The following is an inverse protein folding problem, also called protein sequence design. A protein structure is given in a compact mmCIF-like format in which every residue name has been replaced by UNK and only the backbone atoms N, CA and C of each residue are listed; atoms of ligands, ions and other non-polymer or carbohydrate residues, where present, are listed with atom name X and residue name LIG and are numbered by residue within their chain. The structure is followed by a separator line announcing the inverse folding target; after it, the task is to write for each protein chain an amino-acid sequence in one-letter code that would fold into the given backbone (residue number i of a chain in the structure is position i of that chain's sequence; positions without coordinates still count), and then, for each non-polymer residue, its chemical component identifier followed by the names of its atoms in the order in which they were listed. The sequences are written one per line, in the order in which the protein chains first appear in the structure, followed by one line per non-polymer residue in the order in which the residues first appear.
data_IF_299658932043
#
_entry.id   IF_299658932043
#
_cell.length_a   1.000
_cell.length_b   1.000
_cell.length_c   1.000
_cell.angle_alpha   90.00
_cell.angle_beta   90.00
_cell.angle_gamma   90.00
#
_symmetry.space_group_name_H-M   'P 1'
#
loop_
_entity.id
_entity.type
_entity.pdbx_description
1 polymer ?
#
# COMPACT_ATOMS: atom_id res chain seq x y z
N UNK A 1 -4.15 70.72 24.35
CA UNK A 1 -4.68 70.97 25.63
C UNK A 1 -5.08 69.02 25.74
N UNK A 2 -3.99 68.75 26.71
CA UNK A 2 -4.26 67.15 26.86
C UNK A 2 -5.09 67.52 28.85
N UNK A 3 -6.31 67.16 28.80
CA UNK A 3 -6.70 67.01 30.16
C UNK A 3 -5.88 65.96 30.97
N UNK A 4 -6.23 65.96 32.71
CA UNK A 4 -5.33 64.88 33.59
C UNK A 4 -5.88 63.63 33.70
N UNK A 5 -4.77 62.35 33.32
CA UNK A 5 -5.58 61.16 33.23
C UNK A 5 -5.62 60.82 34.93
N UNK A 6 -6.91 59.32 34.82
CA UNK A 6 -6.69 59.39 35.91
C UNK A 6 -6.29 57.96 36.34
N UNK A 7 -5.64 57.66 37.22
CA UNK A 7 -5.00 56.26 37.40
C UNK A 7 -5.89 55.15 37.86
N UNK A 8 -7.44 55.12 37.97
CA UNK A 8 -8.55 54.22 38.54
C UNK A 8 -9.64 53.65 37.46
N UNK A 9 -9.13 53.80 36.04
CA UNK A 9 -10.13 52.76 35.53
C UNK A 9 -10.81 51.15 35.63
N UNK A 10 -11.83 51.42 36.46
CA UNK A 10 -12.28 49.57 36.54
C UNK A 10 -12.29 49.02 35.74
N UNK A 11 -12.05 47.93 35.68
CA UNK A 11 -12.05 46.64 34.53
C UNK A 11 -14.11 46.72 34.75
N UNK A 12 -14.55 46.56 33.41
CA UNK A 12 -16.00 46.27 33.11
C UNK A 12 -16.34 45.13 32.01
N UNK A 13 -17.32 44.73 32.15
CA UNK A 13 -17.65 43.18 31.18
C UNK A 13 -17.58 43.64 29.84
N UNK A 14 -17.88 45.46 29.68
CA UNK A 14 -18.00 45.80 28.09
C UNK A 14 -16.25 46.63 27.37
N UNK A 15 -15.57 46.28 28.53
CA UNK A 15 -14.21 47.08 28.68
C UNK A 15 -12.77 46.25 28.31
N UNK A 16 -12.60 45.55 27.27
CA UNK A 16 -11.40 45.05 27.19
C UNK A 16 -9.95 45.30 27.43
N UNK A 17 -10.02 46.69 27.56
CA UNK A 17 -8.85 47.57 27.86
C UNK A 17 -7.97 47.00 29.29
N UNK A 18 -8.33 45.82 30.56
CA UNK A 18 -7.80 45.12 31.02
C UNK A 18 -7.33 43.79 30.69
N UNK A 19 -7.45 43.34 29.39
CA UNK A 19 -6.39 42.62 28.96
C UNK A 19 -5.66 43.33 28.13
N UNK A 20 -6.14 44.38 27.07
CA UNK A 20 -5.76 45.00 26.08
C UNK A 20 -4.26 45.76 26.39
N UNK A 21 -4.40 46.56 27.57
CA UNK A 21 -3.28 47.64 28.00
C UNK A 21 -1.78 47.04 28.69
N UNK A 22 -1.92 45.85 29.43
CA UNK A 22 -0.82 44.72 29.65
C UNK A 22 -0.24 43.95 28.51
N UNK A 23 -1.35 44.00 27.82
CA UNK A 23 -0.71 42.99 26.45
C UNK A 23 -0.03 44.14 25.19
N UNK A 24 -0.68 44.99 25.31
CA UNK A 24 0.04 46.34 24.25
C UNK A 24 1.37 46.48 25.01
N UNK A 25 1.52 46.76 26.50
CA UNK A 25 2.82 47.02 26.87
C UNK A 25 3.87 46.09 26.85
N UNK A 26 2.90 44.99 26.94
CA UNK A 26 4.41 43.50 26.47
C UNK A 26 4.52 43.81 25.04
N UNK A 27 3.89 43.76 24.03
CA UNK A 27 4.50 43.68 22.51
C UNK A 27 5.24 44.93 22.37
N UNK A 28 4.63 46.30 23.08
CA UNK A 28 5.50 47.61 22.77
C UNK A 28 7.06 47.04 23.13
N UNK A 29 7.69 46.57 24.49
CA UNK A 29 8.26 46.23 24.89
C UNK A 29 9.24 45.16 24.05
N UNK A 30 8.86 44.30 23.53
CA UNK A 30 9.28 42.93 22.64
C UNK A 30 9.81 43.66 21.93
N UNK A 31 8.30 44.60 20.87
CA UNK A 31 9.24 44.87 19.53
C UNK A 31 10.49 46.06 19.69
N UNK A 32 10.21 46.80 21.11
CA UNK A 32 11.01 47.74 21.25
C UNK A 32 12.84 47.27 21.90
N UNK A 33 12.65 45.83 22.48
CA UNK A 33 13.76 45.17 22.45
C UNK A 33 14.38 44.45 21.33
N UNK A 34 13.24 43.98 20.08
CA UNK A 34 13.71 43.41 18.68
C UNK A 34 14.76 44.52 17.94
N UNK A 35 14.05 45.69 18.00
CA UNK A 35 14.59 47.11 17.14
C UNK A 35 15.77 47.30 17.43
N UNK A 36 15.84 47.27 18.88
CA UNK A 36 17.48 47.92 19.71
C UNK A 36 18.67 46.65 19.35
N UNK A 37 17.95 45.79 19.46
CA UNK A 37 19.11 44.62 19.17
C UNK A 37 18.74 43.68 18.03
N UNK A 38 18.25 43.37 16.83
CA UNK A 38 17.61 42.71 15.70
C UNK A 38 18.41 41.48 15.45
N UNK A 39 19.93 41.60 15.58
CA UNK A 39 20.56 40.09 14.78
C UNK A 39 20.23 39.23 15.69
N UNK A 40 20.36 39.05 17.09
CA UNK A 40 20.05 37.79 18.03
C UNK A 40 18.28 37.09 17.49
N UNK A 41 17.61 38.05 17.13
CA UNK A 41 16.43 37.35 16.75
C UNK A 41 15.88 36.61 15.57
N UNK A 42 17.08 37.25 14.73
CA UNK A 42 16.90 37.12 13.29
C UNK A 42 18.20 35.58 13.41
N UNK A 43 19.07 35.24 13.73
CA UNK A 43 19.91 34.23 13.99
C UNK A 43 19.62 33.24 14.70
N UNK A 44 19.24 33.64 15.80
CA UNK A 44 18.75 32.58 16.84
C UNK A 44 18.02 31.68 16.23
N UNK A 45 16.10 32.15 15.79
CA UNK A 45 15.70 31.42 14.94
C UNK A 45 16.49 30.43 13.88
N UNK A 46 16.91 30.96 13.25
CA UNK A 46 17.62 30.35 11.79
C UNK A 46 18.35 29.16 12.72
N UNK A 47 19.56 29.60 13.51
CA UNK A 47 20.68 28.63 13.71
C UNK A 47 19.18 27.15 14.78
N UNK A 48 18.31 27.53 14.76
CA UNK A 48 17.55 26.98 15.63
C UNK A 48 16.35 25.54 14.70
N UNK A 49 16.21 26.10 13.87
CA UNK A 49 15.64 25.83 12.57
C UNK A 49 16.39 24.77 12.18
N UNK A 50 17.69 25.48 11.39
CA UNK A 50 18.98 24.13 11.16
C UNK A 50 18.72 23.26 11.53
N UNK A 51 19.18 23.35 13.22
CA UNK A 51 19.66 22.08 13.58
C UNK A 51 18.18 21.71 14.30
N UNK A 52 17.33 22.10 14.64
CA UNK A 52 16.14 21.16 14.40
C UNK A 52 15.68 20.64 12.91
N UNK A 53 16.30 20.90 11.68
CA UNK A 53 15.88 20.55 10.70
C UNK A 53 17.16 18.96 10.33
N UNK A 54 18.38 19.56 11.01
CA UNK A 54 18.78 18.37 10.56
C UNK A 54 18.41 17.30 11.40
N UNK A 55 17.51 17.00 11.72
CA UNK A 55 16.71 15.82 12.33
C UNK A 55 16.26 14.81 11.14
N UNK A 56 15.65 15.60 9.88
CA UNK A 56 14.93 15.00 8.86
C UNK A 56 16.20 14.08 7.91
N UNK A 57 17.36 14.31 8.02
CA UNK A 57 18.28 13.59 7.98
C UNK A 57 18.17 11.82 8.22
N UNK A 58 17.29 11.45 9.57
CA UNK A 58 17.03 10.35 9.92
C UNK A 58 15.69 9.93 9.59
N UNK A 59 14.91 10.71 8.62
CA UNK A 59 13.36 10.46 8.04
C UNK A 59 13.21 9.17 7.02
N UNK A 60 14.25 9.01 6.34
CA UNK A 60 14.23 7.73 5.59
C UNK A 60 14.60 6.35 6.27
N UNK A 61 15.03 6.21 7.18
CA UNK A 61 15.20 5.14 8.39
C UNK A 61 14.13 5.20 9.40
N UNK A 62 13.31 6.38 9.65
CA UNK A 62 12.26 6.31 11.37
C UNK A 62 10.98 6.75 10.42
N UNK A 63 10.90 6.58 9.12
CA UNK A 63 9.47 7.47 8.66
C UNK A 63 8.85 5.40 8.54
N UNK A 64 7.75 5.11 9.53
CA UNK A 64 6.43 4.30 9.79
C UNK A 64 5.86 4.43 8.44
N UNK A 65 6.47 3.84 7.85
CA UNK A 65 5.59 3.27 5.75
C UNK A 65 5.03 1.71 5.75
N UNK A 66 4.29 1.91 7.08
CA UNK A 66 3.37 0.73 6.77
C UNK A 66 2.10 1.27 7.16
N UNK A 67 0.86 0.94 5.61
CA UNK A 67 -0.14 1.25 5.71
C UNK A 67 -1.38 0.64 6.87
N UNK A 68 -0.94 -0.67 7.13
CA UNK A 68 -1.36 -0.75 8.54
C UNK A 68 -1.77 0.17 9.38
N UNK A 69 -0.33 -0.28 9.93
CA UNK A 69 0.35 1.04 10.73
C UNK A 69 -0.33 2.18 11.15
N UNK A 70 -0.51 2.68 9.76
CA UNK A 70 -0.61 4.42 9.58
C UNK A 70 -2.23 4.16 9.58
N UNK A 71 -3.19 3.38 8.89
CA UNK A 71 -4.39 3.11 9.53
C UNK A 71 -5.45 2.44 9.91
N UNK A 72 -4.41 1.76 10.67
CA UNK A 72 -5.58 1.01 11.80
C UNK A 72 -5.17 1.50 12.97
N UNK A 73 -5.57 1.41 14.43
CA UNK A 73 -5.30 1.50 15.38
C UNK A 73 -4.12 1.13 15.87
N UNK A 74 -3.25 1.44 16.82
CA UNK A 74 -2.28 0.78 17.26
C UNK A 74 -2.01 -0.39 17.62
N UNK A 75 -3.10 -0.09 19.13
CA UNK A 75 -3.34 -1.10 20.35
C UNK A 75 -4.25 -1.99 20.25
N UNK A 76 -5.02 -2.04 18.68
CA UNK A 76 -6.82 -2.59 18.09
C UNK A 76 -6.78 -4.02 18.39
N UNK A 77 -7.81 -4.69 19.38
CA UNK A 77 -8.27 -6.05 20.05
C UNK A 77 -7.76 -7.11 18.75
N UNK A 78 -8.02 -6.92 17.47
CA UNK A 78 -7.52 -7.83 16.51
C UNK A 78 -6.13 -7.80 16.31
N UNK A 79 -5.21 -6.40 16.60
CA UNK A 79 -3.91 -6.94 16.33
C UNK A 79 -3.66 -7.88 17.48
N UNK A 80 -4.29 -7.86 18.77
CA UNK A 80 -3.34 -8.27 19.47
C UNK A 80 -3.91 -10.12 19.79
N UNK A 81 -5.31 -10.15 19.13
CA UNK A 81 -5.54 -11.56 18.63
C UNK A 81 -5.11 -12.19 17.54
N UNK A 82 -4.31 -11.48 16.71
CA UNK A 82 -3.29 -12.06 15.51
C UNK A 82 -2.00 -12.05 16.30
N UNK A 83 -1.55 -11.52 17.15
CA UNK A 83 -0.47 -11.55 18.05
C UNK A 83 -0.23 -13.30 19.00
N UNK A 84 -1.71 -13.57 19.29
CA UNK A 84 -1.92 -14.45 20.06
C UNK A 84 -2.00 -16.08 19.02
N UNK A 85 -2.59 -15.90 17.43
CA UNK A 85 -1.93 -16.50 16.72
C UNK A 85 -0.92 -16.46 16.27
N UNK A 86 -0.12 -15.53 15.87
CA UNK A 86 1.12 -16.26 15.15
C UNK A 86 1.85 -16.37 16.77
N UNK A 87 2.00 -16.32 17.63
CA UNK A 87 2.41 -17.23 19.04
C UNK A 87 2.30 -18.28 19.06
N UNK A 88 1.32 -18.88 18.96
CA UNK A 88 1.00 -20.39 19.38
C UNK A 88 0.38 -21.48 18.14
N UNK A 89 0.53 -20.61 17.07
CA UNK A 89 0.47 -21.19 15.97
C UNK A 89 0.85 -20.54 14.65
N UNK A 90 2.64 -20.62 15.08
CA UNK A 90 3.37 -19.87 13.96
C UNK A 90 3.47 -20.99 12.21
N UNK A 91 3.38 -20.31 11.19
CA UNK A 91 3.12 -20.74 10.25
C UNK A 91 4.85 -21.61 9.82
N UNK A 92 4.94 -22.61 8.55
CA UNK A 92 5.89 -23.15 8.04
C UNK A 92 5.53 -23.18 7.00
N UNK A 93 6.33 -22.13 6.35
CA UNK A 93 6.29 -21.71 4.66
C UNK A 93 6.85 -22.50 3.74
N UNK A 94 8.25 -22.95 4.23
CA UNK A 94 8.51 -24.57 3.73
C UNK A 94 8.19 -25.50 3.67
N UNK A 95 7.58 -26.20 4.62
CA UNK A 95 7.15 -27.48 4.54
C UNK A 95 5.49 -27.49 4.33
N UNK A 96 4.83 -27.05 5.68
CA UNK A 96 3.20 -26.67 5.52
C UNK A 96 2.45 -25.87 5.62
N UNK A 97 2.88 -25.01 4.48
CA UNK A 97 1.95 -23.96 3.72
C UNK A 97 0.36 -24.17 3.21
N UNK A 98 -0.23 -23.56 4.35
CA UNK A 98 -1.67 -23.50 3.76
C UNK A 98 -2.31 -21.49 4.44
N UNK A 99 -2.48 -21.49 2.43
CA UNK A 99 -3.15 -20.04 2.61
C UNK A 99 -4.45 -19.85 3.66
N UNK A 100 -5.19 -20.48 3.66
CA UNK A 100 -6.48 -20.15 4.47
C UNK A 100 -6.48 -19.91 6.35
N UNK A 101 -4.93 -20.51 6.47
CA UNK A 101 -4.40 -20.56 7.91
C UNK A 101 -4.35 -19.23 7.90
N UNK A 102 -3.51 -18.26 6.94
CA UNK A 102 -2.74 -17.43 7.53
C UNK A 102 -3.11 -16.53 8.31
N UNK A 103 -2.73 -15.90 9.22
CA UNK A 103 -2.90 -15.13 10.27
C UNK A 103 -2.48 -13.38 9.39
N UNK A 104 -2.30 -13.72 8.63
CA UNK A 104 -2.41 -12.00 8.05
C UNK A 104 -2.43 -12.76 6.17
N UNK A 105 -2.34 -11.45 5.19
CA UNK A 105 -2.43 -11.32 3.73
C UNK A 105 -1.74 -12.37 3.22
N UNK A 106 -0.27 -12.52 4.07
CA UNK A 106 1.05 -13.23 3.63
C UNK A 106 1.70 -12.33 2.25
N UNK A 107 2.52 -12.73 1.92
CA UNK A 107 3.50 -12.80 0.90
C UNK A 107 3.30 -13.07 -0.72
N UNK A 108 2.44 -12.51 -1.23
CA UNK A 108 2.19 -13.01 -2.36
C UNK A 108 1.47 -12.07 -3.78
N UNK A 109 1.85 -12.69 -4.93
CA UNK A 109 1.37 -12.27 -6.22
C UNK A 109 0.17 -12.58 -6.76
N UNK A 110 -1.24 -12.17 -7.13
CA UNK A 110 -2.41 -12.68 -7.51
C UNK A 110 -2.33 -12.22 -9.19
N UNK A 111 -2.66 -13.00 -9.92
CA UNK A 111 -2.73 -12.50 -11.87
C UNK A 111 -4.47 -13.21 -11.65
N UNK A 112 -4.72 -12.52 -12.43
CA UNK A 112 -6.77 -12.69 -12.83
C UNK A 112 -6.54 -12.57 -14.51
N UNK A 113 -6.60 -13.80 -14.93
CA UNK A 113 -7.02 -14.09 -16.28
C UNK A 113 -8.73 -14.01 -16.69
N UNK A 114 -8.93 -12.83 -17.66
CA UNK A 114 -10.12 -12.73 -18.17
C UNK A 114 -10.11 -13.04 -19.59
N UNK A 115 -11.21 -14.30 -19.91
CA UNK A 115 -10.96 -14.19 -20.93
C UNK A 115 -11.69 -13.06 -22.00
N UNK A 116 -10.76 -12.86 -23.09
CA UNK A 116 -11.60 -12.01 -23.89
C UNK A 116 -12.88 -12.28 -24.98
N UNK A 117 -13.64 -10.85 -25.32
CA UNK A 117 -14.60 -11.14 -26.37
C UNK A 117 -15.88 -11.83 -25.48
N UNK A 118 -16.59 -11.62 -23.69
CA UNK A 118 -16.87 -12.61 -23.13
C UNK A 118 -17.01 -14.15 -23.10
N UNK A 119 -15.90 -15.00 -23.76
CA UNK A 119 -16.17 -16.08 -23.81
C UNK A 119 -15.45 -16.30 -22.35
N UNK A 120 -15.04 -17.99 -22.58
CA UNK A 120 -14.68 -18.59 -20.97
C UNK A 120 -12.90 -18.97 -21.05
N UNK A 121 -12.58 -18.65 -19.87
CA UNK A 121 -11.43 -18.88 -19.83
C UNK A 121 -11.08 -20.17 -19.96
N UNK A 122 -12.23 -21.39 -19.60
CA UNK A 122 -11.79 -22.86 -19.66
C UNK A 122 -11.68 -22.96 -20.95
N UNK A 123 -11.98 -22.05 -22.41
CA UNK A 123 -11.81 -22.73 -23.42
C UNK A 123 -10.80 -22.75 -23.73
N UNK A 124 -9.91 -24.16 -24.99
CA UNK A 124 -8.69 -24.66 -24.88
C UNK A 124 -8.01 -23.51 -25.39
N UNK A 125 -8.17 -22.29 -26.16
CA UNK A 125 -7.37 -21.47 -26.63
C UNK A 125 -6.97 -20.60 -25.20
N UNK A 126 -8.02 -19.92 -24.68
CA UNK A 126 -7.65 -18.96 -23.52
C UNK A 126 -6.91 -20.17 -22.34
N UNK A 127 -7.30 -21.26 -21.87
CA UNK A 127 -6.54 -22.48 -21.28
C UNK A 127 -5.24 -22.38 -21.67
N UNK A 128 -4.62 -22.56 -23.03
CA UNK A 128 -3.85 -22.33 -23.43
C UNK A 128 -2.77 -21.30 -22.71
N UNK A 129 -3.43 -20.08 -23.08
CA UNK A 129 -2.53 -18.84 -22.88
C UNK A 129 -2.57 -18.77 -21.20
N UNK A 130 -3.45 -19.50 -20.22
CA UNK A 130 -2.90 -19.52 -18.91
C UNK A 130 -1.86 -20.51 -18.42
N UNK A 131 -1.45 -21.56 -19.29
CA UNK A 131 -0.50 -22.27 -19.21
C UNK A 131 0.48 -21.73 -19.52
N UNK A 132 0.89 -20.83 -20.49
CA UNK A 132 1.70 -20.19 -20.76
C UNK A 132 2.17 -18.92 -19.64
N UNK A 133 1.18 -18.18 -19.11
CA UNK A 133 1.18 -17.60 -18.45
C UNK A 133 1.54 -17.74 -17.11
N UNK A 134 1.73 -19.08 -16.32
CA UNK A 134 1.73 -19.62 -15.00
C UNK A 134 3.04 -20.10 -15.30
N UNK A 135 3.56 -20.94 -16.65
CA UNK A 135 4.88 -20.99 -16.68
C UNK A 135 6.12 -20.15 -16.59
N UNK A 136 5.33 -18.91 -16.81
CA UNK A 136 6.09 -17.36 -17.20
C UNK A 136 6.43 -16.75 -15.44
N UNK A 137 5.13 -16.80 -14.75
CA UNK A 137 5.40 -16.23 -13.39
C UNK A 137 6.30 -17.31 -12.28
N UNK A 138 6.09 -18.58 -13.21
CA UNK A 138 6.77 -19.91 -12.09
C UNK A 138 8.84 -19.77 -12.83
N UNK A 139 8.88 -18.55 -12.53
CA UNK A 139 10.73 -18.82 -12.93
C UNK A 139 11.27 -19.71 -12.00
N UNK A 140 12.48 -19.61 -12.51
CA UNK A 140 13.71 -20.59 -11.07
C UNK A 140 13.35 -19.83 -9.76
N UNK A 141 13.85 -18.42 -9.74
CA UNK A 141 14.05 -17.70 -8.39
C UNK A 141 12.29 -17.61 -7.92
N UNK A 142 11.26 -17.62 -8.23
CA UNK A 142 9.91 -18.32 -7.75
C UNK A 142 10.24 -19.28 -7.54
N UNK A 143 10.53 -20.75 -7.70
CA UNK A 143 10.37 -21.94 -7.22
C UNK A 143 11.63 -22.18 -6.62
N UNK A 144 12.64 -21.55 -5.86
CA UNK A 144 13.13 -21.26 -4.67
C UNK A 144 12.53 -20.88 -3.80
N UNK A 145 11.85 -19.45 -4.18
CA UNK A 145 11.06 -18.47 -2.87
C UNK A 145 9.71 -19.01 -2.51
N UNK A 146 9.03 -19.96 -3.43
CA UNK A 146 7.75 -20.58 -3.23
C UNK A 146 7.20 -20.88 -1.90
N UNK A 147 6.07 -20.42 -1.18
CA UNK A 147 5.64 -21.45 0.29
C UNK A 147 5.55 -22.64 -0.30
N UNK A 148 5.84 -24.10 0.02
CA UNK A 148 5.73 -25.46 0.00
C UNK A 148 4.37 -25.93 0.80
N UNK A 149 3.94 -26.68 0.15
CA UNK A 149 3.29 -27.91 0.78
C UNK A 149 3.82 -29.46 0.39
N UNK A 150 4.11 -30.51 1.64
CA UNK A 150 4.33 -31.42 0.79
C UNK A 150 5.77 -32.01 0.10
N UNK A 151 7.08 -30.70 0.10
CA UNK A 151 8.14 -30.71 -0.75
C UNK A 151 7.73 -30.07 -2.38
N UNK A 152 6.50 -29.63 -2.68
CA UNK A 152 6.55 -28.88 -4.09
C UNK A 152 5.56 -27.24 -3.38
N UNK A 153 5.81 -26.60 -4.36
CA UNK A 153 5.21 -25.20 -4.20
C UNK A 153 3.78 -25.68 -4.25
N UNK A 154 2.86 -24.43 -3.26
CA UNK A 154 1.37 -24.35 -3.51
C UNK A 154 1.19 -23.62 -4.79
N UNK A 155 -0.19 -24.89 -5.00
CA UNK A 155 -0.29 -24.53 -6.37
C UNK A 155 -1.33 -23.31 -6.54
N UNK A 156 -0.72 -22.22 -7.07
CA UNK A 156 -1.77 -20.96 -7.77
C UNK A 156 -3.09 -20.89 -8.30
N UNK A 157 -3.95 -22.10 -8.45
CA UNK A 157 -5.31 -22.00 -8.85
C UNK A 157 -5.40 -23.99 -8.62
N UNK A 158 -6.78 -24.24 -7.79
CA UNK A 158 -6.91 -25.62 -7.95
C UNK A 158 -7.27 -26.23 -9.09
N UNK A 159 -7.16 -25.82 -10.28
CA UNK A 159 -7.54 -26.55 -11.37
C UNK A 159 -6.47 -26.05 -12.19
N UNK A 160 -5.08 -26.39 -11.48
CA UNK A 160 -3.92 -26.14 -12.38
C UNK A 160 -3.33 -27.35 -11.68
N UNK A 161 -3.40 -28.30 -12.24
CA UNK A 161 -1.97 -29.39 -12.03
C UNK A 161 -0.77 -28.86 -11.50
N UNK A 162 -0.08 -29.63 -10.82
CA UNK A 162 1.36 -28.99 -10.29
C UNK A 162 2.40 -29.03 -11.48
N UNK A 163 2.04 -30.15 -12.58
CA UNK A 163 2.79 -30.72 -13.68
C UNK A 163 2.93 -30.18 -14.81
N UNK A 164 1.43 -28.92 -15.38
CA UNK A 164 1.78 -28.03 -16.11
C UNK A 164 0.61 -28.79 -17.32
N UNK A 165 0.68 -30.31 -17.56
CA UNK A 165 -0.13 -30.89 -18.22
C UNK A 165 -1.50 -31.63 -17.74
N UNK A 166 -2.38 -30.04 -18.46
CA UNK A 166 -3.89 -30.28 -18.59
C UNK A 166 -4.25 -29.85 -19.42
N UNK A 167 -5.25 -30.54 -20.35
CA UNK A 167 -6.41 -29.93 -21.35
C UNK A 167 -7.80 -29.24 -20.20
N UNK A 168 -8.50 -28.02 -19.95
CA UNK A 168 -8.88 -27.47 -19.49
C UNK A 168 -10.13 -28.26 -19.04
N UNK A 169 -11.30 -28.02 -18.09
CA UNK A 169 -11.43 -29.18 -17.54
C UNK A 169 -13.24 -28.98 -18.66
N UNK A 170 -13.57 -30.07 -18.90
CA UNK A 170 -14.68 -30.64 -19.93
C UNK A 170 -16.22 -29.25 -19.10
N UNK A 171 -16.91 -28.71 -19.75
CA UNK A 171 -18.38 -28.26 -19.31
C UNK A 171 -18.96 -29.38 -18.55
N UNK A 172 -19.66 -29.14 -17.36
CA UNK A 172 -20.07 -29.47 -16.84
C UNK A 172 -20.01 -30.53 -16.16
N UNK A 173 -18.47 -30.98 -15.75
CA UNK A 173 -17.42 -31.89 -15.35
C UNK A 173 -17.60 -31.65 -13.94
N UNK A 174 -17.06 -30.14 -13.29
CA UNK A 174 -16.68 -29.60 -12.07
C UNK A 174 -18.25 -29.16 -11.30
N UNK A 175 -18.60 -29.20 -10.09
CA UNK A 175 -19.78 -28.57 -9.33
C UNK A 175 -19.05 -27.20 -8.86
N UNK A 176 -20.03 -26.36 -8.44
CA UNK A 176 -19.83 -25.12 -8.13
C UNK A 176 -20.60 -24.65 -7.02
N UNK A 177 -20.12 -24.14 -5.88
CA UNK A 177 -18.94 -23.35 -6.14
C UNK A 177 -18.10 -24.42 -4.88
N UNK A 178 -18.32 -25.49 -4.69
CA UNK A 178 -17.28 -26.51 -3.90
C UNK A 178 -17.12 -28.09 -5.05
N UNK A 179 -16.53 -28.11 -5.45
CA UNK A 179 -16.32 -30.11 -5.96
C UNK A 179 -15.25 -30.63 -5.17
N UNK A 180 -16.38 -31.48 -5.01
CA UNK A 180 -15.54 -32.60 -3.93
C UNK A 180 -15.22 -31.63 -2.51
N UNK A 181 -13.57 -31.72 -2.08
CA UNK A 181 -13.02 -30.76 -0.88
C UNK A 181 -12.74 -29.60 -1.44
N UNK A 182 -12.47 -29.23 -2.37
CA UNK A 182 -12.08 -28.05 -2.79
C UNK A 182 -12.76 -26.91 -3.57
N UNK A 183 -12.70 -25.40 -2.58
CA UNK A 183 -13.20 -24.36 -3.01
C UNK A 183 -13.28 -23.87 -4.29
N UNK A 184 -14.03 -23.64 -5.36
CA UNK A 184 -13.80 -22.83 -6.72
C UNK A 184 -14.23 -21.53 -6.63
N UNK A 185 -14.89 -21.08 -5.36
CA UNK A 185 -15.77 -19.51 -5.71
C UNK A 185 -14.57 -18.87 -5.50
N UNK A 186 -13.40 -18.64 -4.72
CA UNK A 186 -12.42 -17.86 -4.93
C UNK A 186 -10.93 -18.24 -6.04
N UNK A 187 -11.43 -18.92 -7.08
CA UNK A 187 -10.57 -19.23 -8.03
C UNK A 187 -11.56 -19.10 -9.19
N UNK A 188 -12.57 -19.06 -9.31
CA UNK A 188 -12.94 -18.63 -10.56
C UNK A 188 -13.19 -17.39 -10.30
N UNK A 189 -14.42 -16.50 -11.54
CA UNK A 189 -15.12 -15.83 -11.80
C UNK A 189 -16.16 -15.78 -12.67
N UNK A 190 -17.00 -14.77 -13.02
CA UNK A 190 -18.28 -14.45 -13.74
C UNK A 190 -18.73 -16.15 -14.10
N UNK A 191 -18.61 -16.73 -13.41
CA UNK A 191 -19.43 -18.20 -13.69
C UNK A 191 -20.94 -18.22 -14.27
N UNK A 192 -20.90 -19.43 -14.98
CA UNK A 192 -22.10 -20.09 -15.61
C UNK A 192 -22.26 -20.98 -14.94
N UNK A 193 -23.25 -21.63 -14.43
CA UNK A 193 -23.92 -23.12 -14.27
C UNK A 193 -25.29 -23.36 -14.71
N UNK A 194 -25.02 -24.85 -14.77
CA UNK A 194 -26.64 -25.40 -15.04
C UNK A 194 -26.64 -26.42 -13.74
N UNK A 195 -27.80 -26.38 -13.26
CA UNK A 195 -27.73 -27.42 -11.77
C UNK A 195 -26.85 -27.52 -11.01
N UNK A 196 -25.93 -26.32 -10.43
CA UNK A 196 -25.11 -26.43 -9.68
C UNK A 196 -23.32 -26.99 -10.72
N UNK A 197 -23.74 -27.40 -11.53
CA UNK A 197 -22.46 -27.47 -12.70
C UNK A 197 -21.95 -26.75 -12.78
N UNK A 198 -20.05 -26.27 -13.18
CA UNK A 198 -19.76 -25.60 -13.63
C UNK A 198 -19.85 -25.82 -15.19
N UNK A 199 -20.77 -24.62 -16.26
CA UNK A 199 -20.46 -24.38 -18.13
C UNK A 199 -19.55 -24.16 -18.33
N UNK A 200 -19.30 -22.60 -18.08
CA UNK A 200 -17.91 -21.54 -18.16
C UNK A 200 -17.50 -20.79 -16.59
N UNK A 201 -16.57 -19.85 -16.75
CA UNK A 201 -15.96 -19.32 -16.32
C UNK A 201 -15.56 -18.12 -16.95
N UNK A 202 -15.83 -16.75 -16.87
CA UNK A 202 -15.28 -15.90 -17.43
C UNK A 202 -14.03 -15.27 -16.83
N UNK A 203 -13.35 -15.68 -15.76
CA UNK A 203 -12.55 -15.16 -14.97
C UNK A 203 -11.95 -16.43 -14.13
N UNK A 204 -10.47 -16.23 -14.25
CA UNK A 204 -9.41 -17.87 -13.08
C UNK A 204 -8.77 -16.54 -12.37
N UNK A 205 -8.46 -17.06 -11.10
CA UNK A 205 -7.71 -16.15 -10.26
C UNK A 205 -6.21 -16.96 -10.22
N UNK A 206 -5.21 -16.52 -9.93
CA UNK A 206 -3.76 -17.40 -9.68
C UNK A 206 -3.45 -16.75 -8.71
N UNK A 207 -3.16 -17.36 -8.01
CA UNK A 207 -2.18 -16.83 -5.95
C UNK A 207 -1.11 -17.75 -6.20
N UNK A 208 0.25 -16.57 -6.42
CA UNK A 208 1.39 -17.10 -5.99
C UNK A 208 1.89 -16.71 -4.74
N UNK A 209 2.06 -17.96 -3.28
CA UNK A 209 2.75 -17.49 -2.44
C UNK A 209 4.00 -17.55 -2.16
N UNK A 210 4.50 -17.09 -1.47
CA UNK A 210 6.16 -17.10 -1.22
C UNK A 210 6.58 -16.90 0.53
N UNK A 211 7.37 -17.14 0.91
CA UNK A 211 7.77 -17.51 2.38
C UNK A 211 8.30 -16.34 2.58
N UNK A 212 7.11 -16.36 3.81
CA UNK A 212 7.52 -15.08 4.75
C UNK A 212 8.09 -15.40 6.01
N UNK A 213 8.23 -16.54 6.68
CA UNK A 213 9.53 -17.13 7.14
C UNK A 213 10.78 -17.31 6.87
N UNK A 214 11.73 -17.00 8.06
CA UNK A 214 12.79 -16.99 8.15
C UNK A 214 13.56 -15.94 7.06
N UNK A 215 15.36 -15.96 7.11
CA UNK A 215 15.84 -15.20 5.99
C UNK A 215 15.76 -14.79 4.75
N UNK A 216 14.64 -15.57 4.51
CA UNK A 216 14.08 -15.56 2.87
C UNK A 216 12.85 -14.41 2.99
N UNK A 217 11.81 -14.03 3.38
CA UNK A 217 10.90 -13.23 3.79
C UNK A 217 11.77 -11.69 2.80
N UNK A 218 13.03 -12.07 3.15
CA UNK A 218 13.62 -9.97 2.37
C UNK A 218 13.87 -10.78 0.69
N UNK A 219 13.88 -12.06 0.58
CA UNK A 219 14.53 -12.04 -0.98
C UNK A 219 12.90 -12.36 -1.84
N UNK A 220 12.12 -12.71 -1.15
CA UNK A 220 10.52 -12.90 -1.15
C UNK A 220 10.02 -11.56 -1.90
N UNK A 221 10.01 -10.69 -0.73
CA UNK A 221 9.88 -9.02 -0.88
C UNK A 221 10.67 -8.46 -2.60
N UNK A 222 11.81 -8.61 -2.15
CA UNK A 222 12.77 -8.64 -3.77
C UNK A 222 12.47 -8.85 -4.61
N UNK A 223 11.79 -10.26 -4.98
CA UNK A 223 11.38 -10.90 -5.45
C UNK A 223 9.72 -10.39 -6.76
N UNK A 224 9.04 -9.91 -5.38
CA UNK A 224 7.91 -9.25 -5.37
C UNK A 224 8.22 -7.60 -5.68
N UNK A 225 9.16 -6.62 -5.59
CA UNK A 225 8.97 -5.69 -6.10
C UNK A 225 9.92 -5.56 -8.01
N UNK A 226 10.39 -7.10 -7.88
CA UNK A 226 11.26 -7.18 -9.42
C UNK A 226 10.41 -7.64 -10.00
N UNK A 227 8.79 -8.24 -9.48
CA UNK A 227 7.65 -9.03 -10.54
C UNK A 227 7.19 -7.86 -10.79
N UNK A 228 6.81 -6.74 -10.21
CA UNK A 228 5.64 -5.38 -10.23
C UNK A 228 6.63 -4.52 -11.38
N UNK A 229 7.24 -4.56 -11.28
CA UNK A 229 8.74 -3.90 -12.31
C UNK A 229 8.81 -4.28 -13.71
N UNK A 230 8.75 -5.67 -14.18
CA UNK A 230 9.04 -6.66 -14.87
C UNK A 230 7.72 -7.12 -15.54
N UNK A 231 6.76 -7.16 -14.70
CA UNK A 231 5.26 -8.45 -15.20
C UNK A 231 4.69 -7.89 -16.32
N UNK A 232 4.92 -6.24 -16.33
CA UNK A 232 4.01 -5.70 -17.77
C UNK A 232 4.52 -5.52 -19.23
N UNK A 233 6.15 -5.68 -19.09
CA UNK A 233 7.20 -6.26 -20.27
C UNK A 233 6.99 -7.84 -20.29
N UNK A 234 6.81 -8.34 -19.31
CA UNK A 234 6.74 -9.87 -19.87
C UNK A 234 5.26 -10.55 -20.15
N UNK A 235 4.42 -9.75 -19.81
CA UNK A 235 2.99 -9.65 -20.59
C UNK A 235 2.95 -9.53 -21.81
N UNK A 236 3.91 -8.20 -22.14
CA UNK A 236 3.30 -7.64 -23.80
C UNK A 236 4.16 -8.65 -24.75
N UNK A 237 5.59 -9.25 -24.20
CA UNK A 237 6.57 -10.22 -24.79
C UNK A 237 5.13 -11.71 -25.15
N UNK A 238 4.42 -12.33 -24.09
CA UNK A 238 3.65 -13.30 -24.06
C UNK A 238 2.76 -13.04 -25.50
N UNK A 239 2.15 -11.63 -25.70
CA UNK A 239 1.67 -11.46 -26.90
C UNK A 239 -0.36 -12.62 -26.67
N UNK A 240 -0.55 -12.41 -26.03
CA UNK A 240 -2.21 -12.82 -25.11
C UNK A 240 -3.33 -12.18 -25.94
N UNK A 241 -4.09 -13.21 -26.42
CA UNK A 241 -4.82 -12.62 -27.26
C UNK A 241 -6.32 -13.41 -27.39
N UNK A 242 -6.54 -14.10 -26.36
CA UNK A 242 -7.44 -15.11 -25.55
C UNK A 242 -8.00 -14.73 -24.33
N UNK A 243 -6.98 -14.13 -23.51
CA UNK A 243 -6.91 -13.26 -21.91
C UNK A 243 -6.32 -12.13 -21.94
N UNK A 244 -7.13 -11.31 -21.23
CA UNK A 244 -6.35 -9.99 -20.32
C UNK A 244 -6.22 -10.55 -19.22
N UNK A 245 -5.03 -9.81 -18.85
CA UNK A 245 -4.44 -10.51 -17.56
C UNK A 245 -4.38 -9.26 -16.72
N UNK A 246 -4.96 -9.09 -15.41
CA UNK A 246 -4.39 -7.82 -14.61
C UNK A 246 -3.71 -8.35 -13.50
N UNK A 247 -2.94 -7.79 -12.43
CA UNK A 247 -1.96 -8.01 -11.14
C UNK A 247 -2.10 -7.71 -10.22
N UNK A 248 -1.98 -7.89 -9.19
CA UNK A 248 -1.74 -7.42 -7.50
C UNK A 248 -0.75 -7.97 -6.69
N UNK A 249 -0.13 -7.77 -6.29
CA UNK A 249 0.57 -8.29 -4.78
C UNK A 249 0.46 -7.50 -3.35
N UNK A 250 1.02 -8.35 -2.43
CA UNK A 250 1.16 -8.02 -0.91
C UNK A 250 1.51 -6.42 -1.15
N UNK A 251 2.36 -6.15 -1.62
CA UNK A 251 3.20 -4.92 -2.32
C UNK A 251 2.48 -3.68 -2.86
N UNK A 252 1.70 -4.02 -3.76
CA UNK A 252 1.26 -3.26 -4.45
C UNK A 252 0.81 -2.20 -3.57
N UNK A 253 -0.20 -2.31 -2.44
CA UNK A 253 -0.81 -1.01 -1.86
C UNK A 253 -0.18 0.14 -1.49
N UNK A 254 1.00 -0.63 -0.73
CA UNK A 254 1.95 0.81 -0.44
C UNK A 254 2.71 0.86 -1.59
N UNK A 255 3.17 0.47 -2.38
CA UNK A 255 3.99 1.13 -3.55
C UNK A 255 2.72 2.02 -4.29
N UNK A 256 1.52 2.01 -4.60
CA UNK A 256 0.73 3.11 -5.05
C UNK A 256 0.51 4.04 -4.32
N UNK A 257 0.46 4.35 -3.22
CA UNK A 257 0.28 5.00 -1.78
C UNK A 257 1.27 5.84 -2.18
N UNK A 258 2.79 5.44 -2.19
CA UNK A 258 3.63 6.13 -1.99
C UNK A 258 4.10 6.73 -3.55
N UNK A 259 3.83 6.09 -4.64
CA UNK A 259 3.73 6.28 -5.56
C UNK A 259 3.20 7.88 -5.67
N UNK A 260 1.71 7.73 -5.56
CA UNK A 260 0.85 9.01 -5.18
C UNK A 260 1.26 10.21 -4.42
N UNK A 261 1.97 10.05 -3.38
CA UNK A 261 2.32 10.52 -2.51
C UNK A 261 3.97 11.90 -3.32
N UNK A 262 4.77 10.86 -4.07
CA UNK A 262 5.97 11.29 -4.66
C UNK A 262 5.35 12.28 -6.34
N UNK A 263 4.23 12.17 -6.60
CA UNK A 263 3.51 13.09 -7.84
C UNK A 263 2.92 14.57 -7.34
N UNK A 264 2.21 13.91 -6.03
CA UNK A 264 2.19 15.28 -5.37
C UNK A 264 3.30 16.92 -4.75
N UNK A 265 4.18 16.09 -4.52
CA UNK A 265 5.52 17.34 -3.80
C UNK A 265 5.58 17.89 -5.20
N UNK A 266 5.95 18.24 -6.47
CA UNK A 266 6.12 18.93 -7.07
C UNK A 266 4.87 20.07 -7.48
N UNK A 267 3.89 19.53 -6.73
CA UNK A 267 2.44 20.52 -7.36
C UNK A 267 2.79 21.61 -5.78
N UNK A 268 3.11 21.13 -4.84
CA UNK A 268 2.91 21.83 -3.38
C UNK A 268 4.15 22.20 -3.96
N UNK A 269 5.22 22.13 -4.06
CA UNK A 269 6.60 23.29 -4.35
C UNK A 269 6.29 24.26 -5.67
N UNK A 270 5.53 24.71 -6.73
CA UNK A 270 4.89 25.42 -7.18
C UNK A 270 4.12 26.13 -6.76
N UNK A 271 3.21 25.69 -5.94
CA UNK A 271 2.16 26.81 -4.78
C UNK A 271 2.95 27.25 -3.79
N UNK A 272 3.67 26.79 -3.95
CA UNK A 272 4.92 27.57 -2.68
C UNK A 272 5.68 28.78 -3.51
N UNK A 273 6.02 28.51 -4.38
CA UNK A 273 6.96 29.82 -4.87
C UNK A 273 5.69 30.51 -5.71
N UNK A 274 4.68 30.39 -6.06
CA UNK A 274 3.86 31.43 -6.67
C UNK A 274 3.59 32.05 -5.50
N UNK A 275 2.99 31.86 -3.95
CA UNK A 275 2.79 32.55 -2.80
C UNK A 275 3.42 33.16 -2.80
N UNK A 276 4.74 32.94 -2.47
CA UNK A 276 6.00 33.57 -1.93
C UNK A 276 6.52 34.84 -3.53
N UNK A 277 6.22 34.28 -4.53
CA UNK A 277 6.15 35.14 -5.17
C UNK A 277 5.31 36.59 -5.35
N UNK A 278 3.84 36.07 -5.19
CA UNK A 278 2.91 37.26 -5.29
C UNK A 278 3.05 37.50 -3.98
N UNK A 279 3.81 37.44 -2.37
CA UNK A 279 3.60 38.23 -1.95
C UNK A 279 4.45 39.06 -1.79
N UNK A 280 6.37 38.96 -2.30
CA UNK A 280 7.31 39.41 -2.51
C UNK A 280 6.68 40.98 -3.40
N UNK A 281 5.87 40.28 -4.79
CA UNK A 281 5.58 41.57 -6.17
C UNK A 281 4.30 42.38 -5.15
N UNK A 282 3.68 41.58 -4.57
CA UNK A 282 2.21 42.41 -3.92
C UNK A 282 3.06 43.76 -2.57
N UNK A 283 4.26 43.52 -2.22
CA UNK A 283 4.62 44.06 -0.89
C UNK A 283 5.76 45.02 -1.39
N UNK A 284 6.20 45.29 -3.07
CA UNK A 284 7.05 46.18 -3.78
C UNK A 284 6.06 46.98 -4.33
N UNK A 285 4.98 47.18 -4.39
CA UNK A 285 3.89 48.15 -4.72
C UNK A 285 3.83 49.24 -3.72
#
# INVERSE_FOLDING_TARGET
MAGPRDPAERCSCCNTDCVERPLRRLFEGLASGVAACPWPFVLLPLLLSGGLGAGFLFLPQRQANDIEGQFTPTGGPAKAERDLVRRHFPTNDSQRFSAPRLPTEGAYASLIAVATNGTSVLDPTAWEEVLRLDKTVRDPDYERLCARSDGSCASPNPLLSRRGEERPPAPGSLRFPVNGTVFLGAALGGVDTDGGRLLSARALKLVYYLREDGPEAEDSRQWLQSFLRNISSKLRELDLSSIQVTYFTSLSRQQEFEGNTKSVIPLFSITYFLTITFAIVSCLR
#
